data_IF_225668197738
#
_entry.id   IF_225668197738
#
_cell.length_a   1.000
_cell.length_b   1.000
_cell.length_c   1.000
_cell.angle_alpha   90.00
_cell.angle_beta   90.00
_cell.angle_gamma   90.00
#
_symmetry.space_group_name_H-M   'P 1'
#
loop_
_entity.id
_entity.type
_entity.pdbx_description
1 polymer ?
#
# COMPACT_ATOMS: atom_id res chain seq x y z
N UNK A 1 7.34 6.95 -24.78
CA UNK A 1 8.56 6.22 -24.47
C UNK A 1 8.45 6.29 -22.89
N UNK A 2 8.51 5.08 -22.18
CA UNK A 2 8.84 4.63 -20.70
C UNK A 2 10.49 4.66 -20.16
N UNK A 3 10.77 4.82 -19.33
CA UNK A 3 12.24 5.31 -18.51
C UNK A 3 11.88 4.86 -17.23
N UNK A 4 11.96 3.69 -16.42
CA UNK A 4 12.16 2.87 -15.36
C UNK A 4 13.82 3.29 -14.71
N UNK A 5 13.47 3.59 -13.31
CA UNK A 5 14.61 3.35 -13.01
C UNK A 5 15.38 2.18 -12.15
N UNK A 6 16.70 1.85 -11.92
CA UNK A 6 16.97 0.72 -11.72
C UNK A 6 17.02 0.99 -9.47
N UNK A 7 17.06 2.45 -9.32
CA UNK A 7 17.28 2.81 -7.95
C UNK A 7 16.41 3.78 -7.85
N UNK A 8 15.78 3.99 -6.40
CA UNK A 8 15.50 4.99 -6.36
C UNK A 8 16.43 6.41 -6.18
N UNK A 9 15.64 7.11 -7.11
CA UNK A 9 16.10 8.54 -7.63
C UNK A 9 16.07 9.89 -6.62
N UNK A 10 14.80 10.12 -5.60
CA UNK A 10 14.53 10.85 -4.61
C UNK A 10 14.89 10.45 -3.40
N UNK A 11 15.77 10.72 -2.61
CA UNK A 11 16.33 9.45 -1.15
C UNK A 11 15.16 9.96 -0.16
N UNK A 12 13.98 11.13 -0.46
CA UNK A 12 12.93 11.19 0.70
C UNK A 12 11.77 10.39 -0.12
N UNK A 13 11.69 9.65 -1.20
CA UNK A 13 10.27 9.20 -1.44
C UNK A 13 10.77 7.85 -1.83
N UNK A 14 10.03 6.97 -0.89
CA UNK A 14 9.95 4.96 -0.54
C UNK A 14 9.46 4.79 -2.19
N UNK A 15 9.22 5.28 -3.41
CA UNK A 15 8.55 4.92 -4.20
C UNK A 15 9.35 5.14 -6.06
N UNK A 16 9.16 3.76 -6.26
CA UNK A 16 9.88 4.12 -8.18
C UNK A 16 9.28 4.82 -8.54
N UNK A 17 10.32 5.34 -9.63
CA UNK A 17 9.77 6.78 -10.57
C UNK A 17 10.04 6.56 -11.78
N UNK A 18 8.86 6.46 -12.83
CA UNK A 18 8.52 6.26 -14.21
C UNK A 18 8.33 7.69 -14.54
N UNK A 19 9.50 7.92 -16.10
CA UNK A 19 8.90 9.25 -17.04
C UNK A 19 8.27 8.07 -18.22
N UNK A 20 7.33 9.14 -18.67
CA UNK A 20 6.72 8.83 -20.06
C UNK A 20 6.63 9.75 -20.57
N UNK A 21 7.13 9.56 -22.02
CA UNK A 21 7.49 10.81 -22.75
C UNK A 21 6.05 10.10 -24.17
N UNK A 22 5.96 10.92 -24.74
CA UNK A 22 4.60 11.12 -25.73
C UNK A 22 4.35 12.38 -26.87
N UNK A 23 4.20 11.59 -27.74
CA UNK A 23 4.88 12.12 -29.10
C UNK A 23 3.54 12.60 -29.77
N UNK A 24 3.17 13.98 -30.24
CA UNK A 24 1.85 13.69 -30.79
C UNK A 24 1.99 13.40 -32.45
N UNK A 25 3.25 13.51 -33.23
CA UNK A 25 3.59 13.40 -34.66
C UNK A 25 5.20 12.56 -34.28
N UNK A 26 5.20 11.36 -34.17
CA UNK A 26 6.19 10.55 -34.37
C UNK A 26 6.33 9.58 -35.23
N UNK A 27 7.43 9.64 -36.10
CA UNK A 27 7.52 8.69 -37.11
C UNK A 27 7.70 6.78 -36.73
N UNK A 28 8.40 6.66 -35.47
CA UNK A 28 8.30 5.79 -34.26
C UNK A 28 6.94 5.12 -33.83
N UNK A 29 6.15 4.40 -34.32
CA UNK A 29 5.16 4.01 -33.43
C UNK A 29 5.28 2.73 -32.91
N UNK A 30 4.42 2.72 -31.71
CA UNK A 30 4.33 1.88 -31.16
C UNK A 30 5.15 2.17 -29.22
N UNK A 31 5.34 1.73 -28.74
CA UNK A 31 5.92 1.57 -27.28
C UNK A 31 6.95 1.18 -27.17
N UNK A 32 7.78 2.25 -26.55
CA UNK A 32 9.57 1.91 -26.44
C UNK A 32 10.05 1.87 -24.81
N UNK A 33 10.78 1.18 -24.52
CA UNK A 33 11.02 1.03 -22.81
C UNK A 33 12.15 1.09 -22.90
N UNK A 34 12.77 1.88 -21.27
CA UNK A 34 14.07 1.50 -21.06
C UNK A 34 14.44 1.65 -19.72
N UNK A 35 15.32 0.64 -19.20
CA UNK A 35 15.49 0.99 -17.49
C UNK A 35 16.75 1.55 -17.32
N UNK A 36 16.99 2.75 -16.87
CA UNK A 36 18.39 3.18 -16.56
C UNK A 36 18.54 3.62 -15.53
N UNK A 37 19.86 3.72 -14.95
CA UNK A 37 20.60 4.12 -13.35
C UNK A 37 20.41 5.24 -12.98
N UNK A 38 20.42 6.42 -13.99
CA UNK A 38 20.15 7.86 -13.07
C UNK A 38 19.68 9.06 -14.24
N UNK A 39 19.07 9.89 -13.85
CA UNK A 39 18.81 10.68 -14.61
C UNK A 39 19.91 11.65 -15.65
N UNK A 40 21.12 11.44 -15.33
CA UNK A 40 22.30 11.68 -15.39
C UNK A 40 22.58 10.75 -17.64
N UNK A 41 22.07 9.39 -17.32
CA UNK A 41 22.25 8.65 -18.31
C UNK A 41 21.20 9.45 -19.25
N UNK A 42 20.12 9.41 -18.86
CA UNK A 42 18.86 10.25 -19.93
C UNK A 42 19.31 11.22 -20.62
N UNK A 43 20.17 12.15 -19.46
CA UNK A 43 20.52 13.75 -20.17
C UNK A 43 21.63 13.61 -21.26
N UNK A 44 22.74 12.77 -21.36
CA UNK A 44 23.70 12.11 -21.53
C UNK A 44 23.51 11.01 -23.22
N UNK A 45 22.32 10.98 -23.46
CA UNK A 45 21.99 9.89 -24.42
C UNK A 45 22.47 8.60 -24.19
N UNK A 46 22.95 8.17 -22.73
CA UNK A 46 23.36 6.73 -22.65
C UNK A 46 22.41 5.76 -22.08
N UNK A 47 21.23 5.34 -23.26
CA UNK A 47 20.15 4.19 -22.71
C UNK A 47 19.72 3.59 -24.39
N UNK A 48 19.09 2.50 -24.39
CA UNK A 48 18.90 2.08 -25.56
C UNK A 48 17.35 1.79 -25.13
N UNK A 49 16.96 1.92 -26.19
CA UNK A 49 15.34 1.59 -26.08
C UNK A 49 14.60 0.72 -26.85
N UNK A 50 13.72 -0.28 -26.02
CA UNK A 50 13.56 -1.66 -26.46
C UNK A 50 12.27 -1.28 -26.88
N UNK A 51 11.65 -2.12 -28.16
CA UNK A 51 10.07 -1.50 -28.44
C UNK A 51 9.67 -2.98 -27.58
N UNK A 52 8.96 -2.49 -26.87
CA UNK A 52 7.72 -3.35 -26.47
C UNK A 52 7.03 -4.04 -27.35
N UNK A 53 6.82 -5.15 -27.07
CA UNK A 53 6.24 -6.45 -27.78
C UNK A 53 4.43 -6.63 -27.58
N UNK A 54 3.98 -5.31 -27.59
CA UNK A 54 2.52 -5.34 -27.62
C UNK A 54 1.45 -6.11 -28.20
N UNK A 55 0.98 -7.13 -27.30
CA UNK A 55 -0.41 -7.91 -27.26
C UNK A 55 -1.43 -7.22 -27.85
N UNK A 56 -1.95 -7.06 -28.62
CA UNK A 56 -3.66 -6.45 -28.76
C UNK A 56 -4.27 -7.17 -28.03
N UNK A 57 -4.71 -8.35 -28.10
CA UNK A 57 -5.82 -8.90 -27.36
C UNK A 57 -5.97 -8.89 -25.94
N UNK A 58 -5.42 -8.62 -24.68
CA UNK A 58 -5.32 -8.38 -23.75
C UNK A 58 -5.07 -7.33 -22.97
N UNK A 59 -5.58 -6.79 -22.59
CA UNK A 59 -5.32 -5.63 -21.14
C UNK A 59 -3.97 -5.71 -20.28
N UNK A 60 -2.93 -5.68 -20.72
CA UNK A 60 -1.98 -6.06 -20.07
C UNK A 60 -1.40 -4.36 -18.84
N UNK A 61 -0.98 -5.25 -17.85
CA UNK A 61 -0.22 -4.12 -16.89
C UNK A 61 0.78 -3.53 -17.38
N UNK A 62 1.35 -2.05 -16.69
CA UNK A 62 2.09 -1.36 -17.74
C UNK A 62 3.83 -1.84 -18.07
N UNK A 63 3.57 -2.42 -15.60
CA UNK A 63 4.88 -3.52 -15.67
C UNK A 63 5.22 -4.78 -16.83
N UNK A 64 3.96 -5.20 -17.36
CA UNK A 64 4.09 -6.57 -18.47
C UNK A 64 5.38 -6.00 -19.27
N UNK A 65 5.25 -4.71 -19.92
CA UNK A 65 6.22 -4.44 -20.98
C UNK A 65 8.00 -4.17 -20.50
N UNK A 66 7.72 -4.52 -19.11
CA UNK A 66 9.14 -4.45 -18.98
C UNK A 66 10.05 -5.84 -19.49
N UNK A 67 9.36 -6.77 -19.75
CA UNK A 67 9.64 -8.40 -20.03
C UNK A 67 9.95 -8.55 -21.03
N UNK A 68 10.96 -9.74 -21.18
CA UNK A 68 11.22 -9.95 -22.33
C UNK A 68 9.94 -11.43 -23.36
N UNK A 69 10.46 -11.05 -24.57
CA UNK A 69 9.12 -11.99 -24.89
C UNK A 69 9.53 -13.85 -23.97
N UNK A 70 10.25 -14.41 -23.96
CA UNK A 70 10.38 -15.52 -23.50
C UNK A 70 9.31 -15.33 -21.91
N UNK A 71 9.86 -14.37 -20.86
CA UNK A 71 9.42 -13.86 -19.96
C UNK A 71 7.39 -13.93 -19.78
N UNK A 72 7.80 -13.17 -21.31
CA UNK A 72 5.81 -12.99 -21.49
C UNK A 72 5.32 -14.20 -21.60
N UNK A 73 5.91 -14.81 -22.61
CA UNK A 73 5.78 -16.69 -22.75
C UNK A 73 5.08 -16.99 -21.83
N UNK A 74 6.09 -17.30 -21.03
CA UNK A 74 6.05 -17.81 -19.69
C UNK A 74 4.92 -17.53 -18.65
N UNK A 75 4.96 -16.29 -18.55
CA UNK A 75 3.80 -14.96 -17.99
C UNK A 75 2.16 -15.67 -18.75
N UNK A 76 1.81 -15.85 -19.81
CA UNK A 76 0.90 -16.27 -20.89
C UNK A 76 0.36 -18.15 -20.16
N UNK A 77 1.74 -18.59 -20.47
CA UNK A 77 1.34 -20.21 -20.27
C UNK A 77 1.78 -20.63 -18.78
N UNK A 78 1.67 -20.08 -17.77
CA UNK A 78 1.23 -19.60 -16.38
C UNK A 78 -0.19 -19.08 -16.02
N UNK A 79 -0.55 -18.10 -16.78
CA UNK A 79 -1.66 -17.82 -16.76
C UNK A 79 -3.05 -18.08 -17.15
N UNK A 80 -2.90 -19.02 -18.32
CA UNK A 80 -3.53 -19.99 -18.86
C UNK A 80 -4.01 -21.53 -18.12
N UNK A 81 -3.16 -21.95 -17.02
CA UNK A 81 -2.94 -23.14 -16.60
C UNK A 81 -3.15 -22.91 -15.10
N UNK A 82 -2.63 -21.97 -14.83
CA UNK A 82 -3.19 -21.91 -13.25
C UNK A 82 -4.34 -21.06 -13.09
N UNK A 83 -4.78 -21.37 -11.76
CA UNK A 83 -5.85 -20.78 -11.51
C UNK A 83 -5.40 -18.99 -10.69
N UNK A 84 -5.78 -18.19 -10.64
CA UNK A 84 -5.58 -17.17 -9.67
C UNK A 84 -5.95 -16.89 -8.59
N UNK A 85 -5.44 -16.56 -7.70
CA UNK A 85 -5.56 -16.46 -6.06
C UNK A 85 -7.26 -15.69 -5.54
N UNK A 86 -7.53 -14.65 -6.82
CA UNK A 86 -8.98 -14.64 -7.15
C UNK A 86 -9.96 -15.73 -7.47
N UNK A 87 -10.38 -17.01 -7.72
CA UNK A 87 -10.50 -17.97 -8.31
C UNK A 87 -10.55 -19.20 -6.68
N UNK A 88 -10.04 -18.74 -5.75
CA UNK A 88 -9.94 -19.34 -4.47
C UNK A 88 -10.22 -18.46 -2.89
N UNK A 89 -10.34 -17.22 -2.80
CA UNK A 89 -10.80 -16.29 -2.23
C UNK A 89 -10.81 -14.84 -2.39
N UNK A 90 -11.94 -14.23 -1.85
CA UNK A 90 -11.92 -12.68 -1.71
C UNK A 90 -10.92 -11.83 -1.56
N UNK A 91 -10.20 -10.95 -1.96
CA UNK A 91 -9.57 -9.39 -1.25
C UNK A 91 -10.31 -8.74 -1.16
N UNK A 92 -10.27 -8.01 -0.26
CA UNK A 92 -10.61 -6.70 -0.36
C UNK A 92 -9.84 -5.54 0.62
N UNK A 93 -9.81 -4.39 0.54
CA UNK A 93 -8.95 -3.75 1.44
C UNK A 93 -9.50 -3.65 2.94
N UNK A 94 -9.03 -3.76 4.20
CA UNK A 94 -9.36 -3.48 5.30
C UNK A 94 -10.00 -2.10 5.44
N UNK A 95 -9.97 -1.52 7.14
CA UNK A 95 -10.68 -0.64 6.96
C UNK A 95 -9.61 0.44 7.10
N UNK A 96 -9.61 1.72 6.54
CA UNK A 96 -9.64 2.82 6.12
C UNK A 96 -9.52 4.05 6.87
N UNK A 97 -8.88 4.02 8.07
CA UNK A 97 -9.02 5.28 8.49
C UNK A 97 -8.87 6.98 8.37
N UNK A 98 -7.99 6.67 7.39
CA UNK A 98 -6.88 8.32 7.24
C UNK A 98 -5.69 8.94 8.39
N UNK A 99 -6.62 8.39 9.21
CA UNK A 99 -5.69 8.37 10.55
C UNK A 99 -5.19 7.69 11.26
N UNK A 100 -4.66 6.50 11.06
CA UNK A 100 -4.16 5.28 11.66
C UNK A 100 -3.82 5.62 13.05
N UNK A 101 -3.14 6.68 12.95
CA UNK A 101 -2.13 6.97 14.48
C UNK A 101 -3.38 7.58 15.74
N UNK A 102 -4.38 7.90 14.98
CA UNK A 102 -5.47 8.37 16.35
C UNK A 102 -6.57 7.35 16.08
N UNK A 103 -6.72 6.50 15.31
CA UNK A 103 -7.78 5.69 15.19
C UNK A 103 -7.43 4.43 16.02
N UNK A 104 -6.02 3.99 15.68
CA UNK A 104 -5.60 2.69 16.32
C UNK A 104 -4.59 3.06 17.31
N UNK A 105 -4.99 2.40 18.63
CA UNK A 105 -4.10 2.81 19.55
C UNK A 105 -3.79 1.63 20.13
N UNK A 106 -2.50 1.99 21.09
CA UNK A 106 -2.11 0.58 22.10
C UNK A 106 -3.06 0.46 22.95
N UNK A 107 -2.89 -0.34 24.00
CA UNK A 107 -3.16 -1.10 25.18
C UNK A 107 -2.67 0.14 26.01
N UNK A 108 -1.77 0.82 26.38
CA UNK A 108 -1.54 1.66 27.36
C UNK A 108 -2.41 3.19 27.31
N UNK A 109 -2.65 3.64 26.16
CA UNK A 109 -3.76 4.65 25.14
C UNK A 109 -5.16 3.93 25.64
N UNK A 110 -5.43 3.44 25.00
CA UNK A 110 -6.60 2.56 25.74
C UNK A 110 -7.15 2.63 27.36
N UNK A 111 -5.96 2.27 27.90
CA UNK A 111 -6.11 2.05 29.33
C UNK A 111 -6.05 3.57 30.07
N UNK A 112 -5.42 4.89 29.72
CA UNK A 112 -5.56 5.99 29.70
C UNK A 112 -6.70 6.58 29.80
N UNK A 113 -7.09 6.68 28.25
CA UNK A 113 -8.80 7.61 28.47
C UNK A 113 -9.71 6.51 28.20
N UNK A 114 -9.86 5.46 29.10
CA UNK A 114 -10.62 4.15 29.37
C UNK A 114 -11.56 4.02 28.01
N UNK A 115 -11.17 3.72 27.22
CA UNK A 115 -11.48 3.85 25.35
C UNK A 115 -11.97 2.21 25.51
N UNK A 116 -11.87 1.32 26.08
CA UNK A 116 -11.95 0.05 26.16
C UNK A 116 -13.63 -0.39 25.73
N UNK A 117 -14.35 0.33 26.11
CA UNK A 117 -15.87 -0.03 25.45
C UNK A 117 -16.45 0.10 24.03
N UNK A 118 -15.15 1.50 23.28
CA UNK A 118 -15.09 1.29 21.76
C UNK A 118 -14.37 0.72 21.42
N UNK A 119 -13.09 0.31 21.78
CA UNK A 119 -12.16 -0.47 21.09
C UNK A 119 -12.79 -1.91 20.69
N UNK A 120 -11.87 -2.32 19.44
CA UNK A 120 -12.00 -3.70 18.43
C UNK A 120 -10.77 -4.10 18.42
N UNK A 121 -10.25 -5.30 18.72
CA UNK A 121 -8.97 -6.13 18.46
C UNK A 121 -8.75 -5.49 16.94
N UNK A 122 -7.59 -5.60 16.15
CA UNK A 122 -7.11 -5.74 15.33
C UNK A 122 -5.21 -5.72 14.76
N UNK A 123 -5.58 -6.06 14.00
CA UNK A 123 -3.67 -6.56 13.45
C UNK A 123 -3.80 -5.57 12.47
N UNK A 124 -2.95 -4.54 12.90
CA UNK A 124 -2.83 -2.88 11.86
C UNK A 124 -1.76 -3.43 10.75
N UNK A 125 -0.55 -4.20 11.12
CA UNK A 125 -0.04 -5.01 10.42
C UNK A 125 0.45 -5.87 10.04
N UNK A 126 0.65 -6.87 9.00
CA UNK A 126 1.10 -7.97 8.60
C UNK A 126 2.68 -8.34 9.07
N UNK A 127 2.90 -7.51 9.39
CA UNK A 127 4.85 -7.25 9.93
C UNK A 127 4.45 -7.96 11.50
N UNK A 128 3.45 -7.70 11.82
CA UNK A 128 3.26 -7.83 13.07
C UNK A 128 3.11 -9.29 13.34
N UNK A 129 2.54 -10.10 12.81
CA UNK A 129 2.26 -11.67 12.92
C UNK A 129 2.90 -12.55 11.56
N UNK A 130 4.18 -12.02 11.22
CA UNK A 130 4.92 -12.46 10.19
C UNK A 130 5.74 -13.99 11.25
N UNK A 131 5.48 -14.56 10.01
CA UNK A 131 6.11 -16.00 10.69
C UNK A 131 5.14 -16.94 11.20
N UNK A 132 4.30 -16.47 11.37
CA UNK A 132 2.80 -17.29 12.05
C UNK A 132 2.33 -17.60 10.99
N UNK A 133 1.54 -18.93 11.01
CA UNK A 133 0.44 -19.42 10.33
C UNK A 133 -0.64 -18.94 10.95
N UNK A 134 -0.95 -19.41 12.20
CA UNK A 134 -2.16 -19.03 13.32
C UNK A 134 -2.07 -18.08 13.83
N UNK A 135 -2.89 -16.99 14.50
CA UNK A 135 -2.56 -16.47 15.26
C UNK A 135 -3.93 -16.10 16.45
N UNK A 136 -3.22 -16.51 17.73
CA UNK A 136 -4.28 -17.10 18.87
C UNK A 136 -4.27 -15.36 19.82
N UNK A 137 -4.60 -16.00 20.88
CA UNK A 137 -5.14 -15.10 22.19
C UNK A 137 -3.90 -14.31 22.71
N UNK A 138 -2.75 -15.40 22.81
CA UNK A 138 -1.61 -15.37 23.34
C UNK A 138 -0.71 -14.40 22.39
N UNK A 139 -1.00 -14.18 20.81
CA UNK A 139 0.15 -13.85 20.57
C UNK A 139 -0.67 -11.99 20.25
N UNK A 140 -2.10 -12.22 20.28
CA UNK A 140 -2.49 -10.64 20.89
C UNK A 140 -2.05 -10.27 22.16
N UNK A 141 -2.02 -10.97 22.95
CA UNK A 141 -1.46 -10.99 24.03
C UNK A 141 0.01 -10.53 24.71
N UNK A 142 0.62 -10.91 23.75
CA UNK A 142 2.14 -10.78 23.08
C UNK A 142 2.41 -9.09 22.61
N UNK A 143 1.53 -8.98 21.54
CA UNK A 143 1.21 -7.76 20.92
C UNK A 143 0.82 -6.66 21.67
N UNK A 144 -0.29 -6.75 22.46
CA UNK A 144 -0.40 -6.13 23.52
C UNK A 144 0.80 -5.39 24.38
N UNK A 145 1.33 -6.47 25.17
CA UNK A 145 2.64 -6.36 25.92
C UNK A 145 3.92 -5.65 25.22
N UNK A 146 4.05 -5.98 23.93
CA UNK A 146 5.20 -5.08 23.20
C UNK A 146 4.14 -3.82 22.84
N UNK A 147 3.43 -2.99 23.33
CA UNK A 147 3.04 -1.63 22.93
C UNK A 147 2.85 -1.33 21.57
N UNK A 148 2.93 -2.47 20.70
CA UNK A 148 1.72 -1.91 19.37
C UNK A 148 0.69 -1.75 19.28
N UNK A 149 0.36 -0.57 18.57
CA UNK A 149 -1.09 -0.51 18.04
C UNK A 149 -2.21 -1.70 17.65
N UNK A 150 -2.91 -2.33 18.71
CA UNK A 150 -3.27 -3.45 18.50
C UNK A 150 -5.16 -2.89 18.78
N UNK A 151 -5.52 -1.82 19.26
CA UNK A 151 -7.25 -1.78 18.92
C UNK A 151 -7.74 -0.43 17.81
N UNK A 152 -8.65 -0.67 17.75
CA UNK A 152 -9.03 0.13 16.63
C UNK A 152 -10.42 0.46 17.49
N UNK A 153 -10.55 2.11 17.15
CA UNK A 153 -11.70 2.57 18.08
C UNK A 153 -12.68 2.69 17.24
N UNK A 154 -13.98 2.52 18.05
CA UNK A 154 -15.48 2.49 16.59
C UNK A 154 -16.02 3.52 17.76
N UNK A 155 -16.10 4.61 17.58
CA UNK A 155 -17.29 5.78 18.21
C UNK A 155 -18.41 4.89 17.53
N UNK A 156 -19.36 4.83 18.49
CA UNK A 156 -21.03 5.11 17.74
C UNK A 156 -21.28 6.52 17.55
N UNK A 157 -22.64 6.32 16.87
CA UNK A 157 -22.71 7.34 15.78
C UNK A 157 -23.82 8.12 17.07
N UNK A 158 -22.88 9.24 18.45
CA UNK A 158 -23.73 9.78 19.37
C UNK A 158 -23.05 11.20 19.52
N UNK A 159 -24.09 11.91 19.63
CA UNK A 159 -23.28 13.31 20.86
C UNK A 159 -22.24 12.91 21.54
N UNK A 160 -21.30 13.71 22.13
CA UNK A 160 -20.56 14.57 22.61
C UNK A 160 -20.63 13.82 24.02
N UNK A 161 -21.65 14.47 24.21
CA UNK A 161 -22.23 14.05 25.82
C UNK A 161 -22.54 12.96 25.94
N UNK A 162 -22.89 11.79 25.37
CA UNK A 162 -22.95 10.00 25.52
C UNK A 162 -21.61 10.14 25.71
N UNK A 163 -20.48 10.13 25.82
CA UNK A 163 -19.00 9.50 26.22
C UNK A 163 -19.08 9.91 27.63
N UNK A 164 -18.12 9.44 28.58
CA UNK A 164 -17.49 9.67 29.44
C UNK A 164 -16.38 10.94 29.22
N UNK A 165 -15.90 11.57 30.28
CA UNK A 165 -15.10 12.44 30.16
C UNK A 165 -14.06 12.32 29.45
N UNK A 166 -13.62 10.63 30.28
CA UNK A 166 -11.94 10.48 29.29
C UNK A 166 -12.24 10.50 27.92
N UNK A 167 -12.90 9.83 27.50
CA UNK A 167 -13.44 9.30 26.03
C UNK A 167 -13.28 11.26 25.63
N UNK A 168 -14.67 11.97 25.85
CA UNK A 168 -14.55 13.67 25.57
C UNK A 168 -12.96 13.94 25.43
N UNK A 169 -12.32 14.03 26.11
CA UNK A 169 -11.00 14.48 26.44
C UNK A 169 -10.03 13.61 25.29
N UNK A 170 -10.26 12.86 24.94
CA UNK A 170 -9.38 11.62 23.99
C UNK A 170 -9.79 12.50 22.45
N UNK A 171 -11.50 12.81 22.55
CA UNK A 171 -11.94 13.82 21.02
C UNK A 171 -11.30 14.73 20.93
N UNK A 172 -11.43 15.59 22.08
CA UNK A 172 -10.89 16.83 21.86
C UNK A 172 -9.10 16.86 21.52
N UNK A 173 -8.14 16.38 22.25
CA UNK A 173 -6.96 16.16 21.74
C UNK A 173 -6.79 15.93 19.92
N UNK A 174 -8.02 14.61 19.35
CA UNK A 174 -7.93 14.38 18.40
C UNK A 174 -8.51 16.14 17.21
N UNK A 175 -9.36 17.12 18.12
CA UNK A 175 -9.78 18.12 17.20
C UNK A 175 -8.62 19.50 17.64
N UNK A 176 -7.68 19.20 18.50
CA UNK A 176 -6.72 20.23 18.18
C UNK A 176 -5.58 19.27 17.60
N UNK A 177 -5.67 18.40 17.23
CA UNK A 177 -4.20 17.41 16.49
C UNK A 177 -4.91 17.77 14.81
N UNK A 178 -5.95 18.35 14.66
CA UNK A 178 -6.92 18.64 13.27
C UNK A 178 -7.02 17.27 12.28
N UNK A 179 -7.60 16.43 12.96
CA UNK A 179 -7.75 14.94 12.40
C UNK A 179 -8.78 14.97 11.29
N UNK A 180 -9.83 15.86 11.30
CA UNK A 180 -11.02 16.38 10.92
C UNK A 180 -10.84 16.75 9.59
N UNK A 181 -9.41 17.53 8.92
CA UNK A 181 -9.12 18.11 7.87
C UNK A 181 -8.51 17.23 7.07
N UNK A 182 -8.05 15.36 7.25
CA UNK A 182 -7.04 14.72 6.59
C UNK A 182 -8.12 14.08 5.64
#
# INVERSE_FOLDING_TARGET
>A
EIFTFSKIIFSNIEQDTVLLFGYKKSKKKGLFFCQIDSAKDLYEGKYCLKKSNYLKEKPMKWSNHILTENEMSLLFDISNNLKLVDDYCNSAPGIVTAANKYFIVTEKTAKKYKLKSICRPIIQKGLFVNGKVDFDERDFDDLKNSGKPCYLLCFPDKNEDYFSDSIQQYLQEGLESKIEKR
#
